data_IF_523945080048
#
_entry.id   IF_523945080048
#
_cell.length_a   1.000
_cell.length_b   1.000
_cell.length_c   1.000
_cell.angle_alpha   90.00
_cell.angle_beta   90.00
_cell.angle_gamma   90.00
#
_symmetry.space_group_name_H-M   'P 1'
#
loop_
_entity.id
_entity.type
_entity.pdbx_description
1 polymer ?
#
# COMPACT_ATOMS: atom_id res chain seq x y z
N UNK A 1 -9.13 6.92 -6.13
CA UNK A 1 -9.82 7.08 -4.90
C UNK A 1 -8.75 6.98 -4.21
N UNK A 2 -9.07 8.47 -3.63
CA UNK A 2 -7.72 8.70 -2.08
C UNK A 2 -8.30 8.42 -1.28
N UNK A 3 -7.20 7.43 -0.67
CA UNK A 3 -7.43 6.99 1.32
C UNK A 3 -8.12 5.55 1.09
N UNK A 4 -8.96 5.23 0.44
CA UNK A 4 -9.91 4.14 0.47
C UNK A 4 -9.47 3.19 -0.40
N UNK A 5 -8.41 2.77 -0.84
CA UNK A 5 -8.00 1.73 -1.75
C UNK A 5 -8.28 0.53 -1.32
N UNK A 6 -7.48 0.41 -0.14
CA UNK A 6 -7.42 -0.97 0.67
C UNK A 6 -8.92 -1.57 0.35
N UNK A 7 -10.10 -0.67 1.04
CA UNK A 7 -11.15 -1.05 1.14
C UNK A 7 -12.16 -1.51 -0.11
N UNK A 8 -11.60 -0.99 -1.06
CA UNK A 8 -12.17 -0.74 -2.24
C UNK A 8 -12.02 -2.30 -2.48
N UNK A 9 -10.22 -2.87 -2.70
CA UNK A 9 -9.80 -3.91 -2.84
C UNK A 9 -10.69 -4.92 -2.08
N UNK A 10 -10.95 -4.59 -0.99
CA UNK A 10 -10.98 -5.95 -0.38
C UNK A 10 -12.16 -6.47 -0.53
N UNK A 11 -13.47 -5.22 -0.96
CA UNK A 11 -14.89 -5.37 -1.27
C UNK A 11 -14.95 -5.69 -3.32
N UNK A 12 -13.53 -5.83 -4.06
CA UNK A 12 -13.88 -5.91 -5.29
C UNK A 12 -14.46 -7.22 -5.41
N UNK A 13 -15.37 -7.33 -6.40
CA UNK A 13 -15.96 -8.71 -6.40
C UNK A 13 -15.34 -9.04 -7.70
N UNK A 14 -15.36 -8.21 -9.12
CA UNK A 14 -14.58 -9.11 -10.29
C UNK A 14 -13.15 -9.54 -9.91
N UNK A 15 -12.45 -10.26 -10.60
CA UNK A 15 -11.27 -10.87 -10.55
C UNK A 15 -10.34 -10.24 -12.07
N UNK A 16 -9.94 -9.21 -11.62
CA UNK A 16 -8.75 -8.23 -12.82
C UNK A 16 -7.85 -9.26 -13.14
N UNK A 17 -6.62 -9.08 -13.88
CA UNK A 17 -5.40 -10.44 -14.27
C UNK A 17 -4.48 -9.43 -13.78
N UNK A 18 -4.50 -7.85 -13.57
CA UNK A 18 -3.60 -7.03 -13.22
C UNK A 18 -4.74 -6.18 -12.17
N UNK A 19 -3.80 -6.00 -11.29
CA UNK A 19 -4.21 -5.08 -10.22
C UNK A 19 -2.93 -3.61 -9.61
N UNK A 20 -3.36 -2.60 -10.48
CA UNK A 20 -2.59 -1.49 -9.97
C UNK A 20 -3.05 -0.42 -8.58
N UNK A 21 -2.33 -0.54 -7.53
CA UNK A 21 -3.15 0.19 -6.40
C UNK A 21 -2.10 0.91 -5.44
N UNK A 22 -2.43 2.29 -5.06
CA UNK A 22 -1.60 2.94 -4.41
C UNK A 22 -1.49 2.41 -3.09
N UNK A 23 -0.06 2.78 -2.31
CA UNK A 23 0.34 2.28 -1.42
C UNK A 23 0.89 3.60 -0.61
N UNK A 24 1.24 4.05 0.54
CA UNK A 24 1.53 5.38 1.16
C UNK A 24 2.65 4.95 1.93
N UNK A 25 4.07 4.68 1.50
CA UNK A 25 5.74 4.17 1.84
C UNK A 25 5.59 4.56 3.12
N UNK A 26 4.98 5.80 3.47
CA UNK A 26 5.45 6.21 4.59
C UNK A 26 5.51 5.51 5.99
N UNK A 27 4.20 4.42 5.74
CA UNK A 27 4.25 3.26 6.53
C UNK A 27 5.65 2.40 6.56
N UNK A 28 6.31 2.45 5.79
CA UNK A 28 7.14 1.10 5.75
C UNK A 28 7.15 -0.02 5.06
N UNK A 29 7.74 -0.77 5.02
CA UNK A 29 7.48 -2.31 4.57
C UNK A 29 7.02 -3.18 5.29
N UNK A 30 7.27 -3.24 6.94
CA UNK A 30 6.68 -4.09 7.28
C UNK A 30 5.46 -3.82 8.65
N UNK A 31 4.65 -2.56 8.76
CA UNK A 31 3.51 -2.29 9.07
C UNK A 31 2.45 -2.51 8.80
N UNK A 32 1.34 -3.41 9.46
CA UNK A 32 0.27 -3.47 8.25
C UNK A 32 -1.10 -2.36 9.06
N UNK A 33 -0.84 -1.43 8.55
CA UNK A 33 -2.14 -0.25 8.76
C UNK A 33 -2.68 0.07 7.37
N UNK A 34 -3.87 1.19 7.96
CA UNK A 34 -4.26 2.00 6.64
C UNK A 34 -5.03 2.68 7.45
N UNK A 35 -5.41 3.77 7.31
CA UNK A 35 -6.25 4.94 7.85
C UNK A 35 -7.40 4.26 7.58
N UNK A 36 -8.57 4.92 8.22
CA UNK A 36 -9.67 4.03 8.38
C UNK A 36 -10.63 4.43 7.43
N UNK A 37 -11.76 3.41 6.69
CA UNK A 37 -12.60 3.96 6.18
C UNK A 37 -13.49 4.95 5.96
N UNK A 38 -13.24 5.83 5.16
CA UNK A 38 -14.13 7.43 5.27
C UNK A 38 -14.52 7.39 3.89
N UNK A 39 -16.14 7.35 4.27
CA UNK A 39 -16.85 7.43 2.14
C UNK A 39 -16.64 9.10 2.12
N UNK A 40 -16.36 10.23 2.53
CA UNK A 40 -16.20 11.06 2.56
C UNK A 40 -14.52 12.09 2.17
N UNK A 41 -13.31 10.67 2.50
CA UNK A 41 -12.60 11.09 2.81
C UNK A 41 -11.43 11.77 1.04
N UNK A 42 -11.03 13.22 1.70
CA UNK A 42 -10.46 14.27 0.30
C UNK A 42 -8.82 13.91 0.82
N UNK A 43 -8.12 13.51 -0.06
CA UNK A 43 -6.91 13.84 0.25
C UNK A 43 -6.32 15.09 -0.47
N UNK A 44 -6.09 16.21 1.05
CA UNK A 44 -5.25 17.56 1.12
C UNK A 44 -3.66 17.60 0.72
N UNK A 45 -3.39 18.09 -0.72
CA UNK A 45 -2.55 18.62 -1.40
C UNK A 45 -1.32 18.56 0.04
N UNK A 46 -0.48 17.83 -0.68
CA UNK A 46 1.09 17.92 0.76
C UNK A 46 0.45 17.01 2.00
N UNK A 47 -0.46 16.53 1.84
CA UNK A 47 -0.49 15.66 3.15
C UNK A 47 -0.09 14.17 3.07
N UNK A 48 -0.08 13.85 4.05
CA UNK A 48 0.97 12.33 4.48
C UNK A 48 0.15 11.05 4.87
N UNK A 49 -0.90 11.80 4.66
CA UNK A 49 -2.06 10.69 5.55
C UNK A 49 -2.99 10.65 4.30
N UNK A 50 -2.53 9.19 4.16
CA UNK A 50 -3.81 8.80 3.17
C UNK A 50 -3.47 7.13 3.38
N UNK A 51 -4.39 6.21 2.74
CA UNK A 51 -3.99 4.59 2.13
C UNK A 51 -3.35 3.86 3.06
N UNK A 52 -3.09 3.29 2.83
CA UNK A 52 -2.69 2.11 3.41
C UNK A 52 -1.48 1.19 2.99
N UNK A 53 -0.39 1.00 4.17
CA UNK A 53 0.60 0.22 4.05
C UNK A 53 0.96 -1.04 2.89
N UNK A 54 2.07 -0.96 2.28
CA UNK A 54 2.24 -1.85 1.54
C UNK A 54 1.84 -3.29 1.74
N UNK A 55 2.85 -3.55 3.13
CA UNK A 55 2.44 -4.99 3.70
C UNK A 55 0.90 -4.97 4.02
N UNK A 56 0.13 -4.26 4.46
CA UNK A 56 -1.36 -4.63 4.62
C UNK A 56 -1.81 -4.86 3.14
N UNK A 57 -1.48 -4.02 1.94
CA UNK A 57 -1.90 -4.58 0.56
C UNK A 57 -1.44 -5.52 0.04
N UNK A 58 -0.25 -6.27 0.15
CA UNK A 58 0.38 -7.35 0.24
C UNK A 58 -0.78 -8.65 1.06
N UNK A 59 -1.04 -8.91 1.94
CA UNK A 59 -1.68 -9.49 2.69
C UNK A 59 -3.15 -9.77 2.03
N UNK A 60 -3.70 -8.85 1.99
CA UNK A 60 -4.60 -8.71 1.62
C UNK A 60 -4.88 -9.31 0.01
N UNK A 61 -3.91 -9.26 -0.61
CA UNK A 61 -3.80 -9.60 -1.97
C UNK A 61 -3.38 -11.16 -1.66
N UNK A 62 -2.71 -11.41 -0.97
CA UNK A 62 -2.71 -12.98 -1.03
C UNK A 62 -3.76 -14.13 -0.61
N UNK A 63 -4.56 -13.28 0.64
CA UNK A 63 -5.85 -13.33 0.83
C UNK A 63 -6.92 -13.29 -0.53
N UNK A 64 -7.02 -13.01 -1.61
CA UNK A 64 -7.52 -12.94 -2.61
C UNK A 64 -7.07 -13.63 -4.11
N UNK A 65 -6.28 -13.65 -3.66
CA UNK A 65 -5.38 -15.16 -4.75
C UNK A 65 -4.83 -14.26 -5.49
N UNK A 66 -3.92 -13.28 -5.30
CA UNK A 66 -2.77 -12.30 -6.04
C UNK A 66 -1.53 -12.13 -5.08
N UNK A 67 -0.95 -11.96 -6.35
CA UNK A 67 1.22 -11.49 -6.01
C UNK A 67 1.54 -10.32 -6.11
N UNK A 68 2.08 -9.87 -5.42
CA UNK A 68 2.82 -8.81 -6.04
C UNK A 68 4.09 -9.04 -6.64
N UNK A 69 4.46 -8.33 -8.04
CA UNK A 69 4.87 -8.58 -9.55
C UNK A 69 5.74 -7.63 -9.49
N UNK A 70 5.35 -5.92 -8.79
CA UNK A 70 6.60 -4.91 -9.26
C UNK A 70 6.05 -3.49 -8.18
N UNK A 71 6.85 -2.92 -8.06
CA UNK A 71 6.76 -1.58 -7.63
C UNK A 71 7.23 -0.76 -8.29
N UNK A 72 5.88 0.52 -8.48
CA UNK A 72 6.59 2.30 -9.34
C UNK A 72 7.73 2.41 -8.59
N UNK A 73 8.78 2.90 -9.12
CA UNK A 73 9.61 3.74 -9.37
C UNK A 73 9.92 4.32 -8.50
N UNK A 74 8.47 5.31 -8.67
CA UNK A 74 8.23 6.51 -7.48
C UNK A 74 7.69 6.25 -6.07
N UNK A 75 7.54 4.84 -5.81
CA UNK A 75 6.63 4.67 -4.51
C UNK A 75 5.60 5.12 -4.71
N UNK A 76 4.69 5.22 -5.60
CA UNK A 76 3.10 5.04 -5.64
C UNK A 76 2.50 4.02 -5.97
N UNK A 77 2.82 3.33 -6.55
CA UNK A 77 2.21 2.19 -7.41
C UNK A 77 2.55 0.92 -6.81
N UNK A 78 1.92 -0.23 -6.38
CA UNK A 78 1.68 -1.55 -6.55
C UNK A 78 1.26 -2.63 -6.96
N UNK A 79 1.74 -3.19 -8.30
CA UNK A 79 1.12 -4.22 -9.26
C UNK A 79 0.94 -5.39 -8.72
N UNK A 80 -0.22 -5.91 -9.18
CA UNK A 80 -0.10 -7.14 -8.34
C UNK A 80 -0.99 -8.26 -9.59
N UNK A 81 -0.38 -9.42 -9.76
CA UNK A 81 -0.94 -10.06 -10.75
C UNK A 81 -1.88 -11.79 -9.67
N UNK A 82 -3.08 -11.94 -10.76
CA UNK A 82 -3.83 -12.82 -10.36
C UNK A 82 -3.17 -14.57 -10.49
N UNK A 83 -3.51 -15.40 -9.22
CA UNK A 83 -2.81 -16.68 -9.01
C UNK A 83 -2.20 -17.04 -10.47
N UNK A 84 -3.38 -17.49 -11.53
CA UNK A 84 -3.33 -18.46 -12.67
C UNK A 84 -2.43 -17.63 -13.22
N UNK A 85 -1.46 -16.52 -13.18
CA UNK A 85 -0.75 -16.33 -14.01
C UNK A 85 0.18 -16.14 -13.61
N UNK A 86 0.63 -16.30 -12.50
CA UNK A 86 1.67 -16.24 -11.80
C UNK A 86 3.05 -17.05 -12.19
N UNK A 87 2.96 -17.98 -12.98
CA UNK A 87 4.13 -18.74 -13.36
C UNK A 87 4.93 -17.71 -14.58
N UNK A 88 4.17 -16.66 -15.15
CA UNK A 88 4.57 -15.64 -16.27
C UNK A 88 5.41 -15.05 -15.51
N UNK A 89 5.26 -14.29 -14.02
CA UNK A 89 5.87 -13.22 -13.43
C UNK A 89 7.24 -13.77 -12.56
N UNK A 90 7.97 -12.79 -12.00
CA UNK A 90 8.40 -12.93 -10.85
C UNK A 90 7.97 -12.42 -9.79
N UNK A 91 8.07 -13.08 -8.46
CA UNK A 91 6.90 -12.51 -7.48
C UNK A 91 8.19 -12.09 -6.46
N UNK A 92 7.42 -10.63 -5.83
CA UNK A 92 8.69 -10.12 -5.59
C UNK A 92 8.22 -9.94 -3.91
N UNK A 93 9.18 -10.14 -2.79
CA UNK A 93 9.03 -9.85 -1.53
C UNK A 93 8.62 -8.02 -0.92
N UNK A 94 7.61 -7.85 -0.25
CA UNK A 94 7.40 -6.33 -0.19
C UNK A 94 8.37 -5.88 0.92
N UNK A 95 8.84 -6.56 1.94
CA UNK A 95 10.36 -5.83 2.90
C UNK A 95 11.45 -6.06 1.84
N UNK A 96 11.42 -7.12 1.00
CA UNK A 96 13.20 -6.95 0.25
C UNK A 96 13.08 -5.70 -0.52
N UNK A 97 12.05 -5.89 -1.63
CA UNK A 97 12.23 -5.01 -2.86
C UNK A 97 11.72 -3.67 -2.42
N UNK A 98 11.17 -2.94 -1.18
CA UNK A 98 10.69 -2.06 -0.61
C UNK A 98 11.82 -0.56 -0.82
N UNK A 99 11.14 0.12 -1.61
CA UNK A 99 12.18 1.80 -1.64
C UNK A 99 11.20 2.87 -1.39
N UNK A 100 12.36 4.00 -0.93
CA UNK A 100 11.97 5.03 -0.47
C UNK A 100 12.24 6.11 -1.74
N UNK A 101 11.57 7.14 -1.96
CA UNK A 101 11.83 7.77 -2.79
C UNK A 101 13.52 8.89 -2.82
N UNK A 102 14.19 8.89 -3.83
CA UNK A 102 14.93 9.54 -3.17
C UNK A 102 15.26 10.55 -2.93
N UNK A 103 14.17 11.66 -3.33
CA UNK A 103 14.24 12.73 -2.56
C UNK A 103 13.73 13.08 -1.17
N UNK A 104 13.55 11.60 -0.13
CA UNK A 104 13.48 11.18 0.82
C UNK A 104 14.58 11.14 1.58
N UNK A 105 14.74 11.74 3.04
CA UNK A 105 15.87 11.14 3.89
C UNK A 105 15.03 10.33 4.74
N UNK A 106 16.74 9.09 5.40
CA UNK A 106 15.86 8.11 6.19
C UNK A 106 15.28 8.87 7.56
N UNK A 107 16.17 10.01 7.85
CA UNK A 107 15.78 11.12 8.96
C UNK A 107 13.80 11.34 8.85
N UNK A 108 14.02 12.20 7.79
CA UNK A 108 12.93 12.53 7.33
C UNK A 108 11.32 11.66 7.22
N UNK A 109 11.91 10.45 6.93
CA UNK A 109 10.64 8.71 6.84
C UNK A 109 9.90 8.82 8.00
N UNK A 110 11.40 8.50 8.86
CA UNK A 110 10.75 8.22 10.51
C UNK A 110 10.33 9.17 11.54
N UNK A 111 10.69 10.52 10.61
CA UNK A 111 9.73 11.63 11.47
C UNK A 111 8.11 11.40 11.05
N UNK A 112 8.23 11.21 9.80
CA UNK A 112 6.77 11.55 9.12
C UNK A 112 5.88 10.20 9.74
N UNK A 113 6.37 9.02 9.50
CA UNK A 113 6.42 7.87 9.99
C UNK A 113 5.16 7.93 11.54
N UNK A 114 6.28 8.66 12.11
CA UNK A 114 5.87 8.76 13.88
C UNK A 114 5.25 9.56 13.71
N UNK A 115 5.09 10.79 13.13
CA UNK A 115 3.64 11.44 13.31
C UNK A 115 2.34 10.88 12.93
N UNK A 116 2.62 9.97 11.46
CA UNK A 116 1.19 9.30 10.87
C UNK A 116 0.54 8.50 12.44
N UNK A 117 1.84 7.66 12.62
CA UNK A 117 1.23 6.66 13.68
C UNK A 117 0.89 7.10 15.34
N UNK A 118 1.17 8.05 15.71
CA UNK A 118 0.79 8.69 17.05
C UNK A 118 -0.21 9.59 16.76
N UNK A 119 -0.11 10.65 15.84
CA UNK A 119 -1.57 11.88 15.87
C UNK A 119 -2.26 11.64 15.09
N UNK A 120 -2.57 10.63 14.38
CA UNK A 120 -3.65 10.42 12.77
C UNK A 120 -4.08 9.21 13.36
N UNK A 121 -5.43 8.60 13.20
CA UNK A 121 -6.21 7.78 13.23
C UNK A 121 -5.82 7.17 12.42
N UNK A 122 -5.56 5.96 12.64
CA UNK A 122 -5.06 4.49 11.56
C UNK A 122 -5.59 3.42 12.49
N UNK A 123 -5.51 2.51 11.73
CA UNK A 123 -6.35 1.47 11.42
C UNK A 123 -5.34 0.14 11.49
N UNK A 124 -4.99 -0.44 11.98
CA UNK A 124 -3.82 -1.47 11.92
C UNK A 124 -4.49 -3.15 12.21
N UNK A 125 -3.68 -3.95 11.09
CA UNK A 125 -4.20 -4.88 10.87
C UNK A 125 -3.32 -6.35 11.35
N UNK A 126 -4.15 -7.31 12.20
CA UNK A 126 -2.98 -8.40 12.37
C UNK A 126 -2.45 -8.93 11.80
#
# INVERSE_FOLDING_TARGET
>A
MDGNDYYLFENLKVRPKVICIEYNFLFGPDVKCSIPYDKNFTWEIGSTYFGASLNSLCELAKRKGYYLIALESHCVNAFFIRSDLKNNFEIIDNIKYFRIPKYYSIDKIEKEKKLLLENKKITFFK
#
